data_IF_757884382243
#
_entry.id   IF_757884382243
#
_cell.length_a   1.000
_cell.length_b   1.000
_cell.length_c   1.000
_cell.angle_alpha   90.00
_cell.angle_beta   90.00
_cell.angle_gamma   90.00
#
_symmetry.space_group_name_H-M   'P 1'
#
loop_
_entity.id
_entity.type
_entity.pdbx_description
1 polymer ?
#
# COMPACT_ATOMS: atom_id res chain seq x y z
N UNK A 1 -17.67 12.83 16.65
CA UNK A 1 -16.18 13.26 16.68
C UNK A 1 -15.20 12.71 15.40
N UNK A 2 -15.30 11.11 15.28
CA UNK A 2 -14.70 10.66 14.60
C UNK A 2 -14.91 10.88 12.54
N UNK A 3 -16.27 11.49 12.37
CA UNK A 3 -17.13 12.02 11.24
C UNK A 3 -16.31 13.38 10.56
N UNK A 4 -16.13 13.72 11.91
CA UNK A 4 -15.79 15.29 11.71
C UNK A 4 -13.98 15.19 11.43
N UNK A 5 -12.63 14.48 12.15
CA UNK A 5 -11.76 13.86 12.22
C UNK A 5 -11.52 13.59 10.27
N UNK A 6 -12.55 12.54 9.77
CA UNK A 6 -12.43 12.31 8.71
C UNK A 6 -12.73 13.33 7.54
N UNK A 7 -13.45 14.01 7.86
CA UNK A 7 -13.75 15.05 7.06
C UNK A 7 -12.52 16.50 6.89
N UNK A 8 -12.16 16.40 8.18
CA UNK A 8 -11.08 17.09 8.45
C UNK A 8 -9.66 16.65 7.04
N UNK A 9 -9.61 15.26 7.55
CA UNK A 9 -8.25 14.66 6.97
C UNK A 9 -8.36 14.48 5.26
N UNK A 10 -9.87 14.79 4.81
CA UNK A 10 -10.24 14.57 3.59
C UNK A 10 -10.33 16.04 2.98
N UNK A 11 -10.53 17.13 3.50
CA UNK A 11 -10.40 18.82 3.19
C UNK A 11 -8.68 18.56 2.75
N UNK A 12 -7.61 18.24 3.72
CA UNK A 12 -6.42 18.66 3.64
C UNK A 12 -5.73 17.38 2.82
N UNK A 13 -6.17 15.89 2.40
CA UNK A 13 -5.69 15.39 1.79
C UNK A 13 -6.68 14.70 0.49
N UNK A 14 -7.59 15.72 0.32
CA UNK A 14 -8.61 15.50 -1.33
C UNK A 14 -7.68 16.10 -2.48
N UNK A 15 -6.85 16.08 -2.75
CA UNK A 15 -5.83 16.76 -4.20
C UNK A 15 -5.04 15.52 -4.11
N UNK A 16 -4.14 15.21 -2.86
CA UNK A 16 -3.54 14.06 -3.25
C UNK A 16 -4.02 12.88 -3.57
N UNK A 17 -5.37 12.59 -2.37
CA UNK A 17 -5.61 11.33 -2.58
C UNK A 17 -6.75 11.21 -4.23
N UNK A 18 -6.95 12.26 -4.49
CA UNK A 18 -7.84 12.35 -5.71
C UNK A 18 -6.65 11.85 -6.72
N UNK A 19 -5.49 12.02 -6.57
CA UNK A 19 -4.48 11.93 -8.02
C UNK A 19 -4.11 10.23 -7.68
N UNK A 20 -3.83 10.02 -6.54
CA UNK A 20 -4.02 8.18 -6.31
C UNK A 20 -4.90 7.68 -6.88
N UNK A 21 -6.49 7.85 -5.77
CA UNK A 21 -7.38 7.25 -6.73
C UNK A 21 -7.73 7.40 -8.21
N UNK A 22 -7.23 8.29 -9.19
CA UNK A 22 -7.22 8.23 -10.73
C UNK A 22 -6.17 7.36 -10.69
N UNK A 23 -5.06 7.35 -10.33
CA UNK A 23 -3.81 6.27 -10.70
C UNK A 23 -4.23 5.20 -10.70
N UNK A 24 -4.67 4.83 -9.23
CA UNK A 24 -5.30 3.26 -8.71
C UNK A 24 -6.17 2.51 -9.85
N UNK A 25 -7.13 3.85 -10.31
CA UNK A 25 -8.26 3.02 -11.35
C UNK A 25 -7.63 3.29 -12.70
N UNK A 26 -6.43 4.21 -13.00
CA UNK A 26 -6.51 4.27 -14.71
C UNK A 26 -4.98 3.14 -14.81
N UNK A 27 -4.29 2.55 -13.51
CA UNK A 27 -3.26 1.37 -13.99
C UNK A 27 -3.94 0.33 -14.55
N UNK A 28 -4.85 -0.42 -13.63
CA UNK A 28 -5.72 -1.54 -14.30
C UNK A 28 -5.99 -1.33 -16.00
N UNK A 29 -6.69 -0.06 -16.41
CA UNK A 29 -7.34 -0.14 -17.43
C UNK A 29 -6.44 0.34 -18.57
N UNK A 30 -5.23 0.64 -18.10
CA UNK A 30 -4.26 1.18 -18.97
C UNK A 30 -3.59 -0.02 -19.51
N UNK A 31 -3.89 -1.36 -18.83
CA UNK A 31 -3.22 -2.78 -19.63
C UNK A 31 -3.94 -3.13 -20.57
N UNK A 32 -4.94 -2.46 -20.84
CA UNK A 32 -5.89 -2.88 -22.08
C UNK A 32 -5.49 -2.15 -23.49
N UNK A 33 -5.02 -0.97 -23.56
CA UNK A 33 -4.55 -0.37 -25.17
C UNK A 33 -2.66 -0.84 -24.95
N UNK A 34 -2.08 -1.30 -23.48
CA UNK A 34 -0.63 -1.57 -23.78
C UNK A 34 -0.70 -3.24 -24.73
N UNK A 35 -1.81 -4.14 -24.15
CA UNK A 35 -1.66 -4.96 -24.58
C UNK A 35 -1.96 -5.09 -26.69
N UNK A 36 -2.44 -4.05 -27.05
CA UNK A 36 -3.44 -3.70 -28.18
C UNK A 36 -2.41 -2.80 -28.99
N UNK A 37 -1.52 -2.33 -28.48
CA UNK A 37 -0.65 -1.33 -29.28
C UNK A 37 0.65 -1.19 -29.70
N UNK A 38 1.40 -2.50 -28.51
CA UNK A 38 3.14 -3.12 -29.21
C UNK A 38 3.02 -3.61 -30.04
N UNK A 39 1.72 -4.37 -30.65
CA UNK A 39 1.91 -4.99 -32.06
C UNK A 39 2.36 -5.80 -32.30
N UNK A 40 2.64 -6.37 -30.92
CA UNK A 40 2.24 -8.28 -30.94
C UNK A 40 1.87 -8.90 -31.18
N UNK A 41 1.87 -8.89 -32.30
CA UNK A 41 0.82 -10.29 -32.80
C UNK A 41 0.40 -11.36 -32.13
N UNK A 42 -0.48 -11.30 -31.53
CA UNK A 42 -0.97 -12.94 -30.80
C UNK A 42 -0.15 -12.95 -29.91
N UNK A 43 -0.01 -12.26 -28.56
CA UNK A 43 0.98 -12.45 -27.32
C UNK A 43 0.57 -14.02 -27.01
N UNK A 44 1.70 -14.51 -26.90
CA UNK A 44 1.58 -15.59 -26.22
C UNK A 44 1.46 -15.27 -24.41
N UNK A 45 0.86 -16.62 -24.10
CA UNK A 45 0.05 -16.68 -22.50
C UNK A 45 0.94 -15.63 -21.51
N UNK A 46 2.21 -15.85 -21.50
CA UNK A 46 3.51 -15.20 -21.36
C UNK A 46 3.68 -13.89 -21.02
N UNK A 47 3.23 -13.07 -22.34
CA UNK A 47 3.10 -11.64 -21.94
C UNK A 47 2.11 -11.04 -21.60
N UNK A 48 0.90 -12.03 -21.29
CA UNK A 48 -0.25 -11.23 -20.72
C UNK A 48 0.23 -11.25 -19.05
N UNK A 49 0.75 -12.36 -18.94
CA UNK A 49 1.03 -12.56 -17.42
C UNK A 49 2.37 -11.89 -16.85
N UNK A 50 3.50 -11.27 -17.55
CA UNK A 50 4.43 -10.48 -17.58
C UNK A 50 3.35 -8.57 -17.64
N UNK A 51 3.02 -8.59 -18.28
CA UNK A 51 1.89 -6.90 -17.93
C UNK A 51 1.12 -7.37 -16.99
N UNK A 52 0.85 -7.96 -16.36
CA UNK A 52 -0.58 -8.08 -15.67
C UNK A 52 0.68 -7.83 -14.16
N UNK A 53 1.99 -8.73 -14.15
CA UNK A 53 3.07 -8.68 -13.10
C UNK A 53 3.43 -7.24 -13.23
N UNK A 54 3.17 -6.33 -14.28
CA UNK A 54 4.59 -5.45 -14.33
C UNK A 54 3.52 -4.40 -13.57
N UNK A 55 1.98 -4.45 -13.58
CA UNK A 55 0.78 -3.78 -13.75
C UNK A 55 0.81 -3.90 -12.08
N UNK A 56 1.03 -5.18 -11.79
CA UNK A 56 0.40 -5.24 -10.06
C UNK A 56 1.86 -4.58 -9.09
N UNK A 57 3.15 -4.19 -9.87
CA UNK A 57 3.81 -3.70 -9.07
C UNK A 57 3.62 -2.70 -8.58
N UNK A 58 3.03 -1.94 -9.92
CA UNK A 58 2.78 -0.18 -10.40
C UNK A 58 2.11 0.17 -9.45
N UNK A 59 0.69 -0.90 -9.22
CA UNK A 59 -0.28 -0.55 -8.14
C UNK A 59 0.28 -0.72 -6.82
N UNK A 60 0.97 -2.14 -6.41
CA UNK A 60 1.93 -1.76 -5.15
C UNK A 60 2.98 -0.77 -4.83
N UNK A 61 3.45 0.04 -5.64
CA UNK A 61 4.18 1.02 -5.25
C UNK A 61 3.28 2.46 -5.43
N UNK A 62 2.16 2.46 -6.04
CA UNK A 62 1.33 3.19 -5.70
C UNK A 62 0.57 3.66 -4.80
N UNK A 63 0.37 2.38 -4.27
CA UNK A 63 -0.63 2.10 -2.78
C UNK A 63 0.31 2.42 -1.62
N UNK A 64 1.30 1.78 -1.83
CA UNK A 64 2.68 2.08 -0.89
C UNK A 64 2.79 3.86 -0.68
N UNK A 65 3.02 4.50 -1.63
CA UNK A 65 3.05 6.16 -2.03
C UNK A 65 1.93 6.94 -1.42
N UNK A 66 0.86 6.47 -1.47
CA UNK A 66 -0.46 7.03 -0.85
C UNK A 66 -0.53 7.07 0.52
N UNK A 67 -0.46 5.36 1.12
CA UNK A 67 -0.13 5.36 2.22
C UNK A 67 1.04 6.26 3.25
N UNK A 68 2.12 6.90 2.69
CA UNK A 68 2.67 7.78 2.94
C UNK A 68 2.64 8.81 2.66
N UNK A 69 2.13 9.81 1.58
CA UNK A 69 1.45 10.67 1.47
C UNK A 69 0.72 11.46 2.72
N UNK A 70 -0.07 10.08 2.20
CA UNK A 70 -1.58 10.74 3.64
C UNK A 70 -1.13 10.91 4.85
N UNK A 71 0.05 10.05 5.73
CA UNK A 71 0.74 10.59 6.54
C UNK A 71 1.39 11.69 7.08
N UNK A 72 2.08 12.09 5.76
CA UNK A 72 2.86 13.17 5.69
C UNK A 72 2.25 14.42 5.33
N UNK A 73 1.31 14.71 4.73
CA UNK A 73 0.14 15.58 4.75
C UNK A 73 -0.74 15.65 5.37
N UNK A 74 -1.34 15.06 6.35
CA UNK A 74 -1.94 15.27 7.88
C UNK A 74 -1.57 15.32 8.63
N UNK A 75 -0.18 15.19 8.82
CA UNK A 75 0.87 16.26 10.04
C UNK A 75 1.25 17.26 9.64
N UNK A 76 1.70 17.51 8.61
CA UNK A 76 2.12 19.20 8.39
C UNK A 76 1.43 19.97 8.25
N UNK A 77 -0.48 19.86 8.69
CA UNK A 77 -0.98 20.78 8.73
C UNK A 77 -0.86 21.28 10.30
N UNK A 78 -0.59 19.96 11.26
CA UNK A 78 -0.35 20.13 12.72
C UNK A 78 1.20 20.61 13.34
N UNK A 79 1.84 20.11 12.08
CA UNK A 79 3.29 20.60 12.56
C UNK A 79 3.37 22.74 12.79
N UNK A 80 2.33 23.20 11.48
CA UNK A 80 1.98 24.16 11.97
C UNK A 80 1.55 24.76 12.39
N UNK A 81 0.54 24.14 12.89
CA UNK A 81 0.00 24.90 13.91
C UNK A 81 0.43 24.42 15.30
N UNK A 82 1.42 24.06 15.35
CA UNK A 82 1.96 23.80 16.49
C UNK A 82 1.47 23.17 17.63
N UNK A 83 0.84 22.02 17.09
CA UNK A 83 -0.46 20.58 18.15
C UNK A 83 -0.99 21.62 18.82
N UNK A 84 -1.41 23.12 18.18
CA UNK A 84 -2.07 23.78 19.69
C UNK A 84 -3.35 23.58 19.75
N UNK A 85 -3.72 22.99 18.51
CA UNK A 85 -5.49 22.13 18.15
C UNK A 85 -5.23 21.21 18.63
N UNK A 86 -4.58 20.27 18.39
CA UNK A 86 -4.86 18.90 18.92
C UNK A 86 -4.53 18.49 20.08
N UNK A 87 -4.58 19.36 21.54
CA UNK A 87 -4.40 19.65 22.46
C UNK A 87 -5.14 20.26 22.73
N UNK A 88 -5.68 20.67 22.40
CA UNK A 88 -7.15 21.86 23.31
C UNK A 88 -8.64 20.85 22.49
N UNK A 89 -8.26 19.72 22.19
CA UNK A 89 -9.31 18.91 22.15
C UNK A 89 -10.16 18.14 23.38
N UNK A 90 -11.20 18.05 23.54
CA UNK A 90 -12.00 17.79 24.76
C UNK A 90 -11.78 15.78 24.95
N UNK A 91 -10.21 15.69 24.30
CA UNK A 91 -10.91 14.15 23.99
C UNK A 91 -9.45 13.30 24.75
N UNK A 92 -9.56 12.35 24.91
CA UNK A 92 -8.35 11.65 25.50
C UNK A 92 -6.87 11.20 24.22
N UNK A 93 -5.87 11.37 24.32
CA UNK A 93 -5.06 11.67 23.10
C UNK A 93 -4.61 10.15 22.51
N UNK A 94 -5.21 8.72 23.50
CA UNK A 94 -5.38 7.71 22.43
C UNK A 94 -6.37 7.70 21.58
N UNK A 95 -7.85 7.90 22.20
CA UNK A 95 -8.71 8.34 20.90
C UNK A 95 -8.50 8.79 19.77
N UNK A 96 -7.95 10.25 20.26
CA UNK A 96 -7.50 10.94 19.22
C UNK A 96 -6.38 9.95 17.60
N UNK A 97 -5.69 9.53 18.36
CA UNK A 97 -4.97 8.63 17.94
C UNK A 97 -5.26 7.67 16.96
N UNK A 98 -6.15 6.84 17.27
CA UNK A 98 -7.16 5.77 16.77
C UNK A 98 -8.18 6.26 15.85
N UNK A 99 -8.72 7.29 16.13
CA UNK A 99 -9.97 8.14 14.88
C UNK A 99 -8.94 8.82 14.01
N UNK A 100 -7.76 9.24 14.31
CA UNK A 100 -6.76 9.44 13.02
C UNK A 100 -6.44 8.54 12.22
N UNK A 101 -5.89 7.27 13.00
CA UNK A 101 -5.40 6.12 12.23
C UNK A 101 -6.53 5.65 11.47
N UNK A 102 -7.93 5.35 12.12
CA UNK A 102 -9.33 5.08 11.50
C UNK A 102 -9.40 5.62 10.31
N UNK A 103 -9.55 6.86 10.44
CA UNK A 103 -9.63 7.77 9.24
C UNK A 103 -9.10 7.82 7.57
N UNK A 104 -7.40 7.42 8.53
CA UNK A 104 -6.34 6.87 7.01
C UNK A 104 -7.16 5.59 6.38
N UNK A 105 -7.12 4.86 7.18
CA UNK A 105 -7.61 3.44 6.81
C UNK A 105 -8.84 3.50 6.08
N UNK A 106 -9.63 4.67 6.32
CA UNK A 106 -11.01 4.47 5.07
C UNK A 106 -10.53 5.21 4.27
N UNK A 107 -9.73 6.12 4.13
CA UNK A 107 -9.47 7.05 2.94
C UNK A 107 -8.66 6.20 2.01
N UNK A 108 -8.01 5.19 2.31
CA UNK A 108 -7.32 4.25 1.82
C UNK A 108 -7.78 3.13 1.68
N UNK A 109 -9.12 2.70 2.26
CA UNK A 109 -10.27 1.87 1.47
C UNK A 109 -10.74 2.48 0.74
N UNK A 110 -11.12 3.55 -0.07
CA UNK A 110 -11.46 4.14 -1.43
C UNK A 110 -10.44 4.15 -2.19
N UNK A 111 -9.18 3.86 -2.15
CA UNK A 111 -8.17 3.86 -3.08
C UNK A 111 -8.41 2.19 -3.64
N UNK A 112 -8.50 1.87 -2.53
CA UNK A 112 -8.45 -0.18 -2.98
C UNK A 112 -9.47 -0.03 -3.86
N UNK A 113 -10.66 0.32 -3.59
CA UNK A 113 -11.91 0.40 -4.35
C UNK A 113 -11.95 0.75 -5.91
N UNK A 114 -11.02 1.81 -5.87
CA UNK A 114 -11.13 2.50 -7.05
C UNK A 114 -10.06 1.47 -8.36
N UNK A 115 -8.76 0.63 -7.30
CA UNK A 115 -8.50 0.00 -7.87
C UNK A 115 -9.20 -1.31 -8.67
N UNK A 116 -9.72 -1.83 -7.39
CA UNK A 116 -10.81 -2.89 -7.42
C UNK A 116 -11.67 -2.29 -9.06
N UNK A 117 -12.46 -1.13 -9.01
CA UNK A 117 -13.42 -0.77 -9.99
C UNK A 117 -12.45 -0.28 -11.48
N UNK A 118 -11.18 -0.61 -11.49
CA UNK A 118 -10.20 0.05 -12.43
C UNK A 118 -10.02 -1.63 -12.86
N UNK A 119 -9.78 -2.38 -12.03
CA UNK A 119 -9.43 -3.83 -12.34
C UNK A 119 -10.99 -4.65 -13.10
N UNK A 120 -12.00 -4.66 -12.74
CA UNK A 120 -12.83 -4.86 -13.08
C UNK A 120 -13.32 -4.49 -14.29
N UNK A 121 -12.85 -3.32 -14.85
CA UNK A 121 -13.25 -2.70 -15.91
C UNK A 121 -12.43 -3.10 -17.09
N UNK A 122 -11.11 -3.16 -16.52
CA UNK A 122 -10.15 -3.94 -17.52
C UNK A 122 -10.36 -5.19 -17.65
N UNK A 123 -10.72 -6.26 -16.39
CA UNK A 123 -10.97 -7.71 -16.80
C UNK A 123 -12.00 -7.96 -18.28
N UNK A 124 -12.93 -6.89 -18.11
CA UNK A 124 -14.02 -6.96 -19.17
C UNK A 124 -13.91 -6.35 -20.58
N UNK A 125 -13.15 -5.75 -20.67
CA UNK A 125 -12.42 -5.16 -22.30
C UNK A 125 -10.95 -6.22 -22.03
N UNK A 126 -10.72 -7.07 -22.05
CA UNK A 126 -9.48 -7.73 -22.10
C UNK A 126 -9.88 -9.51 -22.87
N UNK A 127 -9.92 -9.49 -23.32
CA UNK A 127 -10.37 -10.62 -24.23
C UNK A 127 -9.03 -11.82 -24.19
N UNK A 128 -9.08 -12.40 -23.03
CA UNK A 128 -7.85 -13.58 -22.15
C UNK A 128 -8.09 -14.81 -23.09
N UNK A 129 -6.91 -15.23 -23.39
CA UNK A 129 -7.08 -17.00 -23.57
C UNK A 129 -7.74 -17.81 -21.92
N UNK A 130 -8.67 -18.97 -22.61
CA UNK A 130 -9.08 -19.78 -21.50
C UNK A 130 -8.11 -20.04 -20.59
N UNK A 131 -7.07 -19.98 -20.72
CA UNK A 131 -5.82 -20.42 -19.55
C UNK A 131 -5.19 -19.34 -18.70
N UNK A 132 -5.75 -17.97 -19.34
CA UNK A 132 -5.44 -17.00 -18.20
C UNK A 132 -6.87 -16.23 -17.53
N UNK A 133 -6.64 -16.10 -16.27
CA UNK A 133 -7.58 -15.34 -15.76
C UNK A 133 -6.99 -14.19 -14.76
N UNK A 134 -8.26 -12.68 -15.04
CA UNK A 134 -8.04 -11.75 -14.43
C UNK A 134 -8.31 -11.82 -13.00
N UNK A 135 -7.71 -11.33 -12.13
CA UNK A 135 -8.18 -11.60 -10.30
C UNK A 135 -8.33 -9.87 -9.49
N UNK A 136 -8.74 -9.20 -10.39
CA UNK A 136 -9.24 -7.42 -9.95
C UNK A 136 -9.45 -7.46 -8.48
N UNK A 137 -10.23 -8.48 -7.41
CA UNK A 137 -11.16 -8.36 -6.36
C UNK A 137 -9.02 -9.20 -5.33
N UNK A 138 -8.79 -9.85 -5.81
CA UNK A 138 -7.66 -10.21 -5.14
C UNK A 138 -6.22 -9.00 -5.09
N UNK A 139 -5.70 -8.74 -6.64
CA UNK A 139 -5.19 -7.96 -6.38
C UNK A 139 -5.42 -6.17 -5.29
N UNK A 140 -7.27 -5.89 -5.40
CA UNK A 140 -7.53 -4.76 -4.41
C UNK A 140 -7.60 -5.05 -3.20
N UNK A 141 -7.33 -6.16 -2.83
CA UNK A 141 -7.48 -6.63 -1.38
C UNK A 141 -5.95 -6.46 -0.94
N UNK A 142 -4.89 -7.03 -1.81
CA UNK A 142 -3.58 -6.81 -1.10
C UNK A 142 -3.37 -5.61 -1.41
N UNK A 143 -3.96 -4.61 -2.28
CA UNK A 143 -3.28 -3.42 -2.39
C UNK A 143 -3.98 -2.70 -1.01
N UNK A 144 -5.12 -3.00 -0.17
CA UNK A 144 -5.63 -2.53 0.82
C UNK A 144 -5.00 -3.05 1.95
N UNK A 145 -4.88 -4.39 2.62
CA UNK A 145 -3.45 -4.78 2.84
C UNK A 145 -2.47 -3.99 3.36
N UNK A 146 -1.92 -4.00 1.89
CA UNK A 146 -0.49 -3.05 2.28
C UNK A 146 -0.24 -1.50 2.35
N UNK A 147 -1.49 -1.13 2.05
CA UNK A 147 -1.77 0.12 1.84
C UNK A 147 -2.27 0.72 3.51
N UNK A 148 -2.83 -0.36 4.07
CA UNK A 148 -3.05 -0.25 5.92
C UNK A 148 -1.75 -0.63 6.92
N UNK A 149 -0.89 -1.94 6.14
CA UNK A 149 0.41 -1.78 6.38
C UNK A 149 1.02 -0.47 6.59
N UNK A 150 1.94 -0.40 5.35
CA UNK A 150 2.67 0.72 5.23
C UNK A 150 1.96 2.06 6.24
N UNK A 151 0.56 2.01 5.66
CA UNK A 151 -0.25 3.62 6.91
C UNK A 151 0.56 3.59 8.42
N UNK A 152 0.12 2.32 8.92
CA UNK A 152 0.12 1.74 10.40
C UNK A 152 1.91 1.98 10.62
N UNK A 153 2.66 1.52 9.65
CA UNK A 153 4.02 1.67 10.36
C UNK A 153 4.75 3.81 9.85
N UNK A 154 4.25 4.19 9.08
CA UNK A 154 4.66 5.44 9.01
C UNK A 154 4.01 5.99 10.06
N UNK A 155 2.67 5.79 10.26
CA UNK A 155 1.85 6.69 11.50
C UNK A 155 2.89 6.47 12.74
N UNK A 156 3.46 4.91 13.06
CA UNK A 156 4.23 4.43 14.25
C UNK A 156 5.42 5.58 13.89
N UNK A 157 6.14 5.23 12.76
CA UNK A 157 6.84 5.89 13.13
C UNK A 157 7.18 7.74 13.37
N UNK A 158 5.98 8.54 12.54
CA UNK A 158 5.66 9.89 13.10
C UNK A 158 5.08 9.96 14.06
N UNK A 159 4.32 8.89 15.31
CA UNK A 159 3.62 9.23 16.37
C UNK A 159 4.31 8.80 17.73
N UNK A 160 5.59 7.71 17.42
CA UNK A 160 6.61 7.25 18.35
C UNK A 160 7.11 8.78 19.26
N UNK A 161 6.66 8.24 20.63
CA UNK A 161 6.69 9.50 21.36
C UNK A 161 8.09 9.54 21.61
N UNK A 162 8.49 10.90 20.93
CA UNK A 162 9.92 11.61 20.95
C UNK A 162 10.72 11.91 20.06
N UNK A 163 11.84 12.69 19.58
CA UNK A 163 12.57 12.58 18.81
C UNK A 163 13.81 11.68 18.59
N UNK A 164 13.90 10.60 19.41
CA UNK A 164 14.46 9.71 19.96
C UNK A 164 13.73 8.24 19.39
N UNK A 165 12.33 8.45 19.53
CA UNK A 165 11.56 7.04 19.31
C UNK A 165 11.53 6.67 18.04
N UNK A 166 11.02 8.64 17.29
CA UNK A 166 11.59 8.46 15.72
C UNK A 166 12.95 7.84 14.99
N UNK A 167 13.79 8.15 15.48
CA UNK A 167 14.85 7.52 15.37
C UNK A 167 15.09 5.99 15.23
N UNK A 168 14.90 5.42 16.63
CA UNK A 168 14.44 3.77 17.20
C UNK A 168 13.11 3.44 15.91
N UNK A 169 12.24 4.04 15.54
CA UNK A 169 11.33 3.24 14.88
C UNK A 169 11.50 2.82 13.66
N UNK A 170 12.09 4.31 12.94
CA UNK A 170 13.04 4.41 11.51
C UNK A 170 14.08 3.65 11.30
N UNK A 171 14.94 3.33 12.29
CA UNK A 171 16.10 2.00 12.48
C UNK A 171 15.96 0.90 12.29
N UNK A 172 14.73 0.76 12.91
CA UNK A 172 13.72 -0.74 13.51
C UNK A 172 13.50 -0.68 11.54
N UNK A 173 12.74 -0.04 11.21
CA UNK A 173 11.99 -0.32 9.85
C UNK A 173 13.17 -0.44 8.73
N UNK A 174 14.06 0.20 8.78
CA UNK A 174 15.55 -0.02 7.87
C UNK A 174 16.00 -1.30 8.11
N UNK A 175 16.08 -1.88 9.78
CA UNK A 175 16.62 -2.92 10.00
C UNK A 175 15.68 -3.83 9.39
N UNK A 176 14.58 -4.12 9.96
CA UNK A 176 13.73 -4.80 9.38
C UNK A 176 13.60 -4.83 7.54
N UNK A 177 13.78 -3.99 7.18
CA UNK A 177 13.81 -3.65 5.62
C UNK A 177 15.16 -4.44 4.48
N UNK A 178 16.28 -3.91 5.25
CA UNK A 178 17.81 -4.72 4.85
C UNK A 178 17.33 -6.28 5.29
N UNK A 179 16.88 -6.57 6.35
CA UNK A 179 16.64 -7.98 7.23
C UNK A 179 15.75 -9.19 5.61
N UNK A 180 14.47 -8.13 5.61
CA UNK A 180 14.33 -9.03 4.24
C UNK A 180 14.39 -8.73 2.77
N UNK A 181 15.50 -8.00 2.33
CA UNK A 181 16.51 -7.78 1.20
C UNK A 181 17.28 -8.89 1.35
N UNK A 182 17.66 -8.97 2.22
CA UNK A 182 18.79 -10.43 2.93
C UNK A 182 18.19 -11.21 2.22
N UNK A 183 18.69 -12.66 0.91
CA UNK A 183 18.66 -13.90 0.91
C UNK A 183 18.92 -14.40 2.09
N UNK A 184 18.18 -15.69 2.59
CA UNK A 184 18.25 -16.65 3.75
C UNK A 184 19.38 -17.33 3.63
N UNK A 185 19.72 -17.14 2.19
CA UNK A 185 21.32 -18.20 1.94
C UNK A 185 22.48 -17.34 2.43
N UNK A 186 22.14 -15.96 2.88
CA UNK A 186 23.35 -14.88 3.33
C UNK A 186 23.82 -15.31 4.36
N UNK A 187 23.12 -15.63 5.26
CA UNK A 187 22.98 -15.58 6.81
C UNK A 187 23.99 -16.89 7.42
N UNK A 188 25.03 -16.46 8.26
CA UNK A 188 25.86 -17.55 8.81
C UNK A 188 24.71 -18.68 9.31
N UNK A 189 25.70 -19.75 9.96
CA UNK A 189 24.43 -20.81 10.65
C UNK A 189 24.07 -20.89 11.98
N UNK A 190 24.63 -19.84 12.87
CA UNK A 190 24.15 -19.40 14.55
C UNK A 190 22.73 -18.58 14.02
N UNK A 191 22.60 -17.95 13.09
CA UNK A 191 21.65 -17.21 13.05
C UNK A 191 20.07 -17.50 12.83
N UNK A 192 20.02 -18.92 13.22
CA UNK A 192 18.77 -19.84 12.43
C UNK A 192 17.61 -20.10 13.05
N UNK A 193 17.75 -18.50 14.77
CA UNK A 193 16.40 -18.30 15.01
C UNK A 193 15.86 -16.99 14.66
N UNK A 194 16.62 -16.27 13.84
CA UNK A 194 16.95 -15.25 13.05
C UNK A 194 16.49 -15.18 11.29
N UNK A 195 16.70 -16.13 10.73
CA UNK A 195 16.11 -16.95 9.20
C UNK A 195 14.59 -17.41 9.57
N UNK A 196 14.35 -18.20 11.11
CA UNK A 196 13.16 -18.47 11.25
C UNK A 196 12.19 -17.40 11.35
N UNK A 197 12.59 -16.18 11.72
CA UNK A 197 11.69 -15.21 12.16
C UNK A 197 11.66 -14.01 11.32
N UNK A 198 12.64 -13.93 10.16
CA UNK A 198 12.77 -13.62 8.34
C UNK A 198 11.26 -14.21 7.48
N UNK A 199 12.00 -15.49 7.96
CA UNK A 199 10.97 -16.32 7.07
C UNK A 199 9.50 -16.67 7.91
N UNK A 200 8.94 -16.30 8.62
CA UNK A 200 7.93 -16.17 9.52
C UNK A 200 7.52 -14.28 8.90
N UNK A 201 7.75 -13.91 8.50
CA UNK A 201 7.90 -12.59 8.46
C UNK A 201 7.16 -12.30 7.33
N UNK A 202 7.54 -12.81 6.41
CA UNK A 202 7.98 -12.48 4.94
C UNK A 202 7.97 -13.54 4.06
N UNK A 203 7.51 -15.12 4.23
CA UNK A 203 6.95 -16.30 3.65
C UNK A 203 5.53 -16.22 3.48
N UNK A 204 4.67 -16.77 2.55
CA UNK A 204 3.31 -16.36 2.08
C UNK A 204 2.04 -16.65 3.80
N UNK A 205 1.69 -15.54 3.90
CA UNK A 205 1.17 -15.59 4.88
C UNK A 205 1.64 -14.60 5.86
N UNK A 206 2.79 -14.47 6.07
CA UNK A 206 3.62 -13.12 7.34
C UNK A 206 3.05 -11.88 6.83
N UNK A 207 2.96 -10.95 8.23
CA UNK A 207 2.72 -9.53 7.55
C UNK A 207 3.39 -8.91 6.91
N UNK A 208 4.82 -8.93 6.29
CA UNK A 208 5.45 -8.93 5.20
C UNK A 208 4.99 -9.24 3.66
N UNK A 209 4.90 -10.57 4.17
CA UNK A 209 4.02 -11.13 2.50
C UNK A 209 4.05 -10.20 1.40
N UNK A 210 2.76 -9.29 2.03
CA UNK A 210 1.75 -9.02 1.56
C UNK A 210 2.08 -7.91 0.30
N UNK A 211 3.72 -7.66 0.86
CA UNK A 211 4.50 -6.50 -0.30
C UNK A 211 5.50 -7.18 -0.59
N UNK A 212 6.00 -8.69 -0.64
CA UNK A 212 7.07 -9.17 -1.19
C UNK A 212 6.59 -10.68 -1.92
N UNK A 213 5.45 -10.83 -1.97
CA UNK A 213 4.48 -11.86 -3.07
C UNK A 213 4.39 -11.24 -4.33
N UNK A 214 4.18 -12.17 -5.19
CA UNK A 214 3.97 -11.13 -6.59
C UNK A 214 3.01 -11.06 -6.88
N UNK A 215 2.47 -9.25 -6.94
CA UNK A 215 1.53 -8.41 -7.03
C UNK A 215 0.90 -8.50 -8.99
N UNK A 216 0.45 -10.17 -8.79
CA UNK A 216 -0.27 -10.36 -10.27
C UNK A 216 -1.38 -10.16 -10.58
N UNK A 217 -2.05 -8.95 -11.50
CA UNK A 217 -2.97 -8.85 -12.14
C UNK A 217 -3.67 -10.22 -12.65
N UNK A 218 -2.90 -10.53 -14.16
CA UNK A 218 -3.31 -11.17 -14.83
C UNK A 218 -2.79 -13.09 -14.37
N UNK A 219 -3.01 -13.98 -14.42
CA UNK A 219 -2.32 -15.41 -13.83
C UNK A 219 -2.72 -16.47 -14.43
N UNK A 220 -2.18 -17.58 -14.50
CA UNK A 220 -3.04 -18.87 -14.96
C UNK A 220 -3.87 -19.81 -14.22
#
# INVERSE_FOLDING_TARGET
>A
MFVAMLRAQWIWTRAIMLFFLAAGFALPVLSVPMSARFGIGWISANGYVEVGGMIGLLVAITVCLAAVALVVQNWSVDDRGRHVYALSLPIARRRYLLYRLGAGFLLLGMLAVAIWLGGAAASGLLELPESLHAYPASLALRALMAAWLVHALAFLVRFGAGQRARGVVFGALILLFLFVLLPAETLPAPLTWLSLASRALVLPGGPFGILLSPWSFIDV
#
